data_IF_579360065540
#
_entry.id   IF_579360065540
#
_cell.length_a   1.000
_cell.length_b   1.000
_cell.length_c   1.000
_cell.angle_alpha   90.00
_cell.angle_beta   90.00
_cell.angle_gamma   90.00
#
_symmetry.space_group_name_H-M   'P 1'
#
loop_
_entity.id
_entity.type
_entity.pdbx_description
1 polymer ?
#
# COMPACT_ATOMS: atom_id res chain seq x y z
N UNK A 1 4.88 -5.42 -10.40
CA UNK A 1 5.10 -4.36 -11.55
C UNK A 1 5.40 -3.32 -11.02
N UNK A 2 6.76 -2.97 -10.52
CA UNK A 2 7.46 -1.59 -10.02
C UNK A 2 9.14 -2.34 -9.56
N UNK A 3 10.07 -1.55 -9.88
CA UNK A 3 11.44 -2.17 -9.22
C UNK A 3 11.82 -1.74 -7.88
N UNK A 4 12.64 -2.21 -7.25
CA UNK A 4 13.32 -1.67 -6.25
C UNK A 4 14.71 -2.72 -6.19
N UNK A 5 15.15 -3.56 -5.16
CA UNK A 5 16.55 -4.46 -5.56
C UNK A 5 16.46 -4.84 -6.71
N UNK A 6 15.14 -5.57 -7.21
CA UNK A 6 15.06 -6.45 -8.41
C UNK A 6 13.59 -5.76 -8.70
N UNK A 7 12.99 -5.98 -10.17
CA UNK A 7 11.93 -5.76 -10.90
C UNK A 7 11.03 -6.75 -10.83
N UNK A 8 9.22 -6.55 -9.96
CA UNK A 8 8.62 -7.53 -10.27
C UNK A 8 7.93 -7.46 -11.81
N UNK A 9 7.69 -8.44 -12.10
CA UNK A 9 6.89 -8.47 -13.57
C UNK A 9 5.93 -9.24 -13.50
N UNK A 10 5.18 -9.54 -12.64
CA UNK A 10 4.15 -10.34 -12.16
C UNK A 10 2.50 -10.03 -13.03
N UNK A 11 2.25 -8.69 -13.25
CA UNK A 11 0.88 -8.09 -14.09
C UNK A 11 -0.05 -7.64 -12.66
N UNK A 12 -0.75 -6.84 -12.88
CA UNK A 12 -1.06 -5.99 -12.31
C UNK A 12 -2.01 -7.40 -10.93
N UNK A 13 -2.81 -8.21 -11.97
CA UNK A 13 -3.17 -9.57 -10.82
C UNK A 13 -2.61 -10.57 -10.09
N UNK A 14 -1.25 -10.38 -9.92
CA UNK A 14 -0.26 -11.14 -9.36
C UNK A 14 -0.21 -11.41 -7.63
N UNK A 15 -0.83 -10.09 -7.32
CA UNK A 15 -1.43 -10.11 -5.79
C UNK A 15 -2.82 -10.67 -5.77
N UNK A 16 -3.70 -10.32 -6.70
CA UNK A 16 -5.30 -11.05 -6.85
C UNK A 16 -4.87 -12.67 -6.60
N UNK A 17 -4.28 -12.96 -7.61
CA UNK A 17 -3.83 -14.69 -7.85
C UNK A 17 -3.84 -15.17 -6.85
N UNK A 18 -2.63 -14.43 -6.33
CA UNK A 18 -2.17 -15.48 -4.78
C UNK A 18 -2.98 -15.33 -4.09
N UNK A 19 -3.79 -14.13 -3.60
CA UNK A 19 -4.55 -14.36 -2.12
C UNK A 19 -5.61 -15.16 -2.06
N UNK A 20 -6.27 -15.53 -3.69
CA UNK A 20 -7.25 -15.89 -4.10
C UNK A 20 -7.06 -17.33 -3.49
N UNK A 21 -5.60 -18.02 -4.26
CA UNK A 21 -4.90 -19.50 -3.63
C UNK A 21 -5.10 -19.57 -2.42
N UNK A 22 -4.63 -18.40 -1.86
CA UNK A 22 -4.02 -18.58 -0.05
C UNK A 22 -6.27 -18.87 0.16
N UNK A 23 -6.89 -17.99 -0.11
CA UNK A 23 -7.91 -17.97 0.95
C UNK A 23 -8.60 -19.11 0.07
N UNK A 24 -8.65 -19.67 -0.73
CA UNK A 24 -9.09 -20.92 -1.60
C UNK A 24 -8.75 -21.94 -0.45
N UNK A 25 -7.16 -22.18 -0.19
CA UNK A 25 -6.59 -23.59 0.57
C UNK A 25 -6.76 -23.69 1.85
N UNK A 26 -7.17 -22.27 2.43
CA UNK A 26 -7.45 -21.88 4.17
C UNK A 26 -8.94 -21.98 4.71
N UNK A 27 -9.54 -21.45 3.39
CA UNK A 27 -11.38 -21.32 3.53
C UNK A 27 -11.86 -20.10 4.42
N UNK A 28 -12.45 -19.81 4.77
CA UNK A 28 -13.35 -18.66 5.55
C UNK A 28 -12.92 -18.74 7.16
N UNK A 29 -12.48 -20.35 7.83
CA UNK A 29 -12.13 -19.98 9.08
C UNK A 29 -11.38 -19.46 9.80
N UNK A 30 -10.46 -18.84 8.45
CA UNK A 30 -9.04 -18.03 9.17
C UNK A 30 -8.94 -16.78 8.59
N UNK A 31 -7.81 -15.76 9.05
CA UNK A 31 -7.48 -14.78 8.79
C UNK A 31 -6.70 -14.67 7.94
N UNK A 32 -6.90 -14.07 6.87
CA UNK A 32 -6.00 -13.74 5.62
C UNK A 32 -5.72 -12.69 5.36
N UNK A 33 -4.81 -11.51 5.91
CA UNK A 33 -4.52 -10.54 5.68
C UNK A 33 -2.90 -10.06 4.41
N UNK A 34 -2.82 -8.91 4.40
CA UNK A 34 -1.67 -8.93 3.57
C UNK A 34 -0.87 -7.26 3.78
N UNK A 35 -0.17 -7.26 4.11
CA UNK A 35 0.65 -5.48 4.88
C UNK A 35 1.01 -5.47 2.71
N UNK A 36 0.72 -3.94 3.05
CA UNK A 36 0.39 -3.29 1.07
C UNK A 36 1.44 -2.14 1.47
N UNK A 37 2.15 -1.41 0.30
CA UNK A 37 2.58 -0.14 0.49
C UNK A 37 1.64 0.70 0.67
N UNK A 38 2.24 2.25 0.72
CA UNK A 38 1.14 3.11 0.53
C UNK A 38 1.63 4.47 0.01
N UNK A 39 2.04 4.28 -0.62
CA UNK A 39 2.32 4.91 -2.12
C UNK A 39 1.59 5.06 -2.67
N UNK A 40 0.53 5.96 -2.24
CA UNK A 40 -0.86 6.43 -3.15
C UNK A 40 -0.92 7.53 -4.64
N UNK A 41 0.56 7.55 -4.75
CA UNK A 41 1.11 8.79 -5.40
C UNK A 41 0.02 8.60 -7.07
N UNK A 42 0.45 9.29 -8.01
CA UNK A 42 0.07 9.24 -9.26
C UNK A 42 1.18 8.41 -9.72
N UNK A 43 1.03 6.75 -10.33
CA UNK A 43 1.80 6.18 -10.99
C UNK A 43 2.81 5.47 -10.06
N UNK A 44 2.00 5.19 -8.64
CA UNK A 44 2.97 5.20 -7.35
C UNK A 44 2.48 3.54 -7.53
N UNK A 45 3.12 2.46 -6.15
CA UNK A 45 3.30 1.26 -6.07
C UNK A 45 1.40 0.67 -5.61
N UNK A 46 0.87 1.27 -5.13
CA UNK A 46 -0.45 1.44 -5.35
C UNK A 46 -1.34 1.21 -6.52
N UNK A 47 -0.85 1.69 -7.81
CA UNK A 47 -1.52 1.71 -8.88
C UNK A 47 -1.06 0.29 -9.83
N UNK A 48 -0.12 -0.31 -9.03
CA UNK A 48 0.67 -1.48 -10.01
C UNK A 48 -0.66 -2.51 -10.01
N UNK A 49 -0.99 -2.75 -8.77
CA UNK A 49 -1.73 -4.22 -8.73
C UNK A 49 -3.24 -3.74 -8.47
N UNK A 50 -4.36 -4.73 -8.90
CA UNK A 50 -5.70 -5.06 -8.57
C UNK A 50 -5.70 -5.36 -7.26
N UNK A 51 -5.82 -3.91 -6.32
CA UNK A 51 -6.08 -4.10 -5.31
C UNK A 51 -7.97 -4.23 -4.58
N UNK A 52 -8.83 -4.13 -5.80
CA UNK A 52 -10.23 -4.00 -5.58
C UNK A 52 -10.37 -5.76 -5.72
N UNK A 53 -9.76 -5.95 -7.13
CA UNK A 53 -9.74 -7.53 -6.99
C UNK A 53 -9.09 -8.60 -5.66
N UNK A 54 -8.09 -7.87 -4.95
CA UNK A 54 -7.36 -8.43 -4.14
C UNK A 54 -8.18 -8.55 -2.82
N UNK A 55 -8.66 -7.45 -2.70
CA UNK A 55 -9.80 -6.96 -1.66
C UNK A 55 -10.73 -8.31 -1.50
N UNK A 56 -11.18 -9.24 -2.15
CA UNK A 56 -12.05 -10.32 -2.26
C UNK A 56 -11.84 -11.26 -1.42
N UNK A 57 -10.55 -11.44 -1.34
CA UNK A 57 -9.72 -12.95 -0.66
C UNK A 57 -9.50 -12.33 0.34
N UNK A 58 -8.87 -11.09 1.43
CA UNK A 58 -8.38 -10.51 2.25
C UNK A 58 -9.62 -10.45 3.52
N UNK A 59 -9.76 -10.44 4.60
CA UNK A 59 -10.35 -10.11 5.77
C UNK A 59 -10.04 -8.24 5.42
N UNK A 60 -8.44 -7.87 5.75
CA UNK A 60 -8.44 -6.40 5.48
C UNK A 60 -6.37 -6.45 4.97
N UNK A 61 -6.62 -5.35 4.56
CA UNK A 61 -5.02 -4.86 4.13
C UNK A 61 -4.79 -4.13 5.37
N UNK A 62 -3.12 -4.30 5.56
CA UNK A 62 -2.49 -3.61 6.82
C UNK A 62 -1.25 -2.41 5.80
N UNK A 63 -1.92 -1.49 6.05
CA UNK A 63 -1.07 -0.17 5.33
C UNK A 63 0.34 0.21 5.57
N UNK A 64 1.30 0.01 4.93
CA UNK A 64 2.33 0.49 5.24
C UNK A 64 2.90 2.00 5.13
N UNK A 65 2.13 2.57 5.79
CA UNK A 65 1.80 4.03 6.18
C UNK A 65 3.11 4.45 6.64
N UNK A 66 4.47 4.48 6.86
CA UNK A 66 5.30 4.94 7.44
C UNK A 66 6.65 4.47 6.23
N UNK A 67 8.28 4.86 6.93
CA UNK A 67 8.98 4.62 5.70
C UNK A 67 9.11 5.49 4.52
N UNK A 68 7.93 6.86 4.58
CA UNK A 68 7.97 7.52 3.26
C UNK A 68 8.74 8.34 3.29
N UNK A 69 9.61 8.88 3.96
CA UNK A 69 11.01 9.62 4.16
C UNK A 69 11.82 9.33 5.26
N UNK A 70 13.08 8.76 4.80
CA UNK A 70 14.65 8.72 5.76
C UNK A 70 15.97 8.75 5.42
N UNK A 71 16.58 8.54 5.96
CA UNK A 71 18.41 8.51 5.80
C UNK A 71 18.84 7.56 4.15
N UNK A 72 17.62 6.89 3.90
CA UNK A 72 17.71 6.88 2.26
C UNK A 72 18.12 7.30 1.34
N UNK A 73 17.55 8.51 1.39
CA UNK A 73 18.53 9.81 0.66
C UNK A 73 18.95 10.55 2.19
N UNK A 74 20.60 10.23 2.24
CA UNK A 74 21.33 10.78 2.65
C UNK A 74 21.49 12.36 2.35
N UNK A 75 21.89 12.90 1.77
CA UNK A 75 21.54 14.07 1.16
C UNK A 75 20.15 15.46 1.32
N UNK A 76 19.54 14.35 1.92
CA UNK A 76 17.99 15.30 2.71
C UNK A 76 17.16 15.35 1.30
N UNK A 77 15.99 16.67 1.84
CA UNK A 77 15.77 17.20 2.61
C UNK A 77 15.02 16.48 4.08
N UNK A 78 15.21 16.46 4.57
CA UNK A 78 14.53 15.64 5.94
C UNK A 78 13.20 15.90 6.33
N UNK A 79 12.40 14.75 6.47
CA UNK A 79 10.94 14.91 6.60
C UNK A 79 10.33 13.91 7.12
N UNK A 80 9.14 13.91 7.97
CA UNK A 80 8.68 12.74 9.22
C UNK A 80 8.83 11.73 8.11
N UNK A 81 8.80 10.45 8.43
CA UNK A 81 8.72 9.11 7.68
C UNK A 81 7.08 8.60 7.89
N UNK A 82 6.65 8.97 8.72
CA UNK A 82 4.66 9.00 9.02
C UNK A 82 3.78 9.91 8.62
N UNK A 83 4.05 10.94 7.89
CA UNK A 83 2.85 11.85 7.96
C UNK A 83 1.85 11.30 7.50
N UNK A 84 0.90 12.08 8.49
CA UNK A 84 -0.92 11.83 8.27
C UNK A 84 -1.45 12.52 7.06
N UNK A 85 -0.77 13.62 6.69
CA UNK A 85 -1.73 15.01 5.76
C UNK A 85 0.11 15.04 5.35
N UNK A 86 -0.35 15.63 3.79
CA UNK A 86 0.39 16.54 3.25
C UNK A 86 0.60 18.07 3.54
N UNK A 87 1.59 18.23 3.34
CA UNK A 87 2.33 19.72 4.29
C UNK A 87 2.90 20.45 3.33
N UNK A 88 3.19 21.78 3.55
CA UNK A 88 4.35 22.84 2.52
C UNK A 88 5.46 22.30 2.73
N UNK A 89 6.33 22.12 1.79
CA UNK A 89 6.99 21.88 1.66
C UNK A 89 7.69 20.37 1.45
N UNK A 90 6.72 19.82 1.56
CA UNK A 90 7.11 18.49 1.67
C UNK A 90 8.04 17.81 0.31
N UNK A 91 8.53 16.84 0.08
CA UNK A 91 9.41 16.59 -0.80
C UNK A 91 8.67 15.86 -2.36
N UNK A 92 7.89 15.18 -1.44
CA UNK A 92 7.31 14.06 -2.62
C UNK A 92 5.92 14.35 -2.34
N UNK A 93 5.02 15.06 -2.97
CA UNK A 93 3.65 15.60 -2.81
C UNK A 93 2.51 14.61 -2.80
N UNK A 94 1.52 14.46 -1.54
CA UNK A 94 1.14 13.48 -1.74
C UNK A 94 1.62 11.93 -1.18
N UNK A 95 2.40 11.94 -0.25
CA UNK A 95 3.55 10.97 0.13
C UNK A 95 3.24 10.94 1.32
N UNK A 96 2.33 10.69 1.57
CA UNK A 96 1.34 10.73 2.90
C UNK A 96 0.31 9.17 3.52
N UNK A 97 -0.40 9.56 4.42
CA UNK A 97 -1.42 8.39 4.99
C UNK A 97 -2.92 8.69 3.71
N UNK A 98 -3.14 9.97 3.87
CA UNK A 98 -3.96 10.52 3.70
C UNK A 98 -4.48 9.56 2.38
N UNK A 99 -3.56 10.35 1.18
CA UNK A 99 -2.96 10.14 -0.37
C UNK A 99 -3.01 8.39 -0.12
N UNK A 100 -2.71 7.77 0.47
CA UNK A 100 -2.85 6.38 0.18
C UNK A 100 -4.08 5.79 0.58
N UNK A 101 -4.67 6.00 1.69
CA UNK A 101 -6.16 5.38 2.08
C UNK A 101 -6.73 6.46 0.87
N UNK A 102 -7.09 7.58 0.57
CA UNK A 102 -7.81 8.38 -0.58
C UNK A 102 -8.16 7.74 -1.80
N UNK A 103 -6.95 7.16 -2.30
CA UNK A 103 -6.40 6.10 -3.23
C UNK A 103 -7.23 4.76 -3.42
N UNK A 104 -6.94 3.92 -2.06
CA UNK A 104 -7.42 2.59 -2.35
C UNK A 104 -9.00 2.78 -2.30
N UNK A 105 -9.65 3.63 -1.27
CA UNK A 105 -11.18 3.90 -1.23
C UNK A 105 -11.63 4.52 -3.21
N UNK A 106 -10.83 5.37 -3.37
CA UNK A 106 -11.13 5.97 -5.10
C UNK A 106 -11.18 4.57 -5.71
N UNK A 107 -10.15 3.54 -6.03
CA UNK A 107 -10.83 2.51 -6.95
C UNK A 107 -11.78 1.74 -6.04
N UNK A 108 -11.97 1.41 -5.24
CA UNK A 108 -13.38 1.02 -4.79
C UNK A 108 -12.89 -0.14 -3.92
N UNK A 109 -11.98 -0.09 -3.01
CA UNK A 109 -10.93 -0.96 -1.83
C UNK A 109 -11.90 -0.42 -0.48
N UNK A 110 -13.21 -1.45 -0.11
CA UNK A 110 -13.89 -0.78 1.47
C UNK A 110 -13.00 -0.28 2.21
N UNK A 111 -13.24 1.24 2.93
CA UNK A 111 -12.63 1.48 3.93
C UNK A 111 -12.53 0.27 5.02
N UNK A 112 -13.43 -0.81 5.75
CA UNK A 112 -13.40 -1.82 6.71
C UNK A 112 -12.50 -2.54 6.35
N UNK A 113 -11.67 -2.62 5.29
CA UNK A 113 -10.57 -3.41 4.76
C UNK A 113 -9.65 -2.78 4.74
N UNK A 114 -9.35 -1.43 5.24
CA UNK A 114 -7.99 -0.54 5.54
C UNK A 114 -7.60 -0.70 6.88
N UNK A 115 -6.52 -1.21 7.61
CA UNK A 115 -5.85 -1.21 8.85
C UNK A 115 -4.92 0.11 8.59
N UNK A 116 -4.65 1.61 9.19
CA UNK A 116 -3.68 1.78 9.35
C UNK A 116 -2.72 1.40 10.11
N UNK A 117 -1.26 1.53 9.60
CA UNK A 117 0.14 1.72 9.84
C UNK A 117 0.34 2.78 11.10
N UNK A 118 1.48 2.05 11.95
CA UNK A 118 2.19 2.89 12.65
C UNK A 118 3.14 2.45 13.28
N UNK A 119 4.33 3.33 12.82
CA UNK A 119 5.61 3.17 13.22
C UNK A 119 6.33 3.15 14.78
N UNK A 120 6.60 2.35 15.23
CA UNK A 120 7.26 2.11 16.75
C UNK A 120 8.66 2.46 16.94
#
# INVERSE_FOLDING_TARGET
NSCGLSCDTSGADGLKKLLAAVRARFGQGVLVTAAISADGTDGGHLTKSDYVGAAQSVDWFDLMAYDYFGAFNPQGPTAPHSPLQSYTGMPTPNFDAEAAVHYLEGVGVPASKLMLGVGF
#
